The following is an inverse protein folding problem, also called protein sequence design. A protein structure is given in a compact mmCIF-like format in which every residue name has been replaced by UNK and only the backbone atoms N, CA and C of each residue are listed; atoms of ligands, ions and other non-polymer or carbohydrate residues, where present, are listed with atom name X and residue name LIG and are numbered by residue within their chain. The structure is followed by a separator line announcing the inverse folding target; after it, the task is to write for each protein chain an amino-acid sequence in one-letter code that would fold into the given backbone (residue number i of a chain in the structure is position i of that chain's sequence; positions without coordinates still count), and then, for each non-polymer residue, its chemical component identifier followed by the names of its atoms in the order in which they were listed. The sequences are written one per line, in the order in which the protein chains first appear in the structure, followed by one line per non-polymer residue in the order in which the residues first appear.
data_IF_768219685345
#
_entry.id   IF_768219685345
#
_cell.length_a   1.000
_cell.length_b   1.000
_cell.length_c   1.000
_cell.angle_alpha   90.00
_cell.angle_beta   90.00
_cell.angle_gamma   90.00
#
_symmetry.space_group_name_H-M   'P 1'
#
loop_
_entity.id
_entity.type
_entity.pdbx_description
1 polymer ?
2 non-polymer ?
3 non-polymer ?
4 water ?
#
# COMPACT_ATOMS: atom_id res chain seq x y z
N UNK A 6 -13.54 2.94 11.11
CA UNK A 6 -12.56 2.74 10.06
C UNK A 6 -12.22 1.27 9.84
N UNK A 7 -11.59 0.99 8.71
CA UNK A 7 -11.14 -0.36 8.39
C UNK A 7 -9.96 -0.73 9.28
N UNK A 8 -9.63 -2.01 9.33
CA UNK A 8 -8.50 -2.46 10.13
C UNK A 8 -7.18 -1.92 9.58
N UNK A 9 -7.06 -1.90 8.26
CA UNK A 9 -5.84 -1.41 7.63
C UNK A 9 -5.57 0.04 8.05
N UNK A 10 -6.58 0.89 7.90
CA UNK A 10 -6.45 2.29 8.26
C UNK A 10 -6.24 2.46 9.76
N UNK A 11 -7.04 1.75 10.54
CA UNK A 11 -6.98 1.85 12.00
C UNK A 11 -5.59 1.53 12.52
N UNK A 12 -5.01 0.43 12.06
CA UNK A 12 -3.72 -0.01 12.58
C UNK A 12 -2.60 0.95 12.17
N UNK A 13 -2.59 1.34 10.90
CA UNK A 13 -1.58 2.28 10.43
C UNK A 13 -1.60 3.55 11.25
N UNK A 14 -2.81 4.07 11.47
CA UNK A 14 -2.98 5.34 12.17
C UNK A 14 -2.44 5.30 13.60
N UNK A 15 -2.48 4.13 14.23
CA UNK A 15 -2.01 4.00 15.61
C UNK A 15 -0.58 4.46 15.78
N UNK A 16 0.19 4.41 14.68
CA UNK A 16 1.62 4.71 14.74
C UNK A 16 1.96 6.11 14.23
N UNK A 17 0.95 6.92 13.92
CA UNK A 17 1.21 8.26 13.40
C UNK A 17 2.12 9.05 14.32
N UNK A 18 3.20 9.61 13.77
CA UNK A 18 4.08 10.49 14.51
C UNK A 18 5.22 9.81 15.23
N UNK A 19 5.22 8.47 15.25
CA UNK A 19 6.26 7.72 15.94
C UNK A 19 7.46 7.41 15.03
N UNK A 20 7.29 7.65 13.74
CA UNK A 20 8.35 7.40 12.76
C UNK A 20 8.79 5.94 12.79
N UNK A 21 7.83 5.03 12.93
CA UNK A 21 8.12 3.61 13.01
C UNK A 21 8.41 3.02 11.63
N UNK A 22 9.14 1.91 11.62
CA UNK A 22 9.40 1.15 10.40
C UNK A 22 8.51 -0.09 10.40
N UNK A 23 7.48 -0.11 9.57
CA UNK A 23 6.58 -1.26 9.54
C UNK A 23 5.83 -1.40 8.22
N UNK A 24 5.32 -2.61 7.99
CA UNK A 24 4.45 -2.89 6.86
C UNK A 24 3.22 -3.59 7.38
N UNK A 25 2.14 -3.52 6.59
CA UNK A 25 0.94 -4.28 6.88
C UNK A 25 0.71 -5.26 5.74
N UNK A 26 0.58 -6.54 6.08
CA UNK A 26 0.34 -7.57 5.08
C UNK A 26 -1.09 -8.05 5.12
N UNK A 27 -1.66 -8.34 3.96
CA UNK A 27 -3.02 -8.84 3.87
C UNK A 27 -3.06 -10.36 4.06
N UNK A 28 -3.52 -10.80 5.23
CA UNK A 28 -3.56 -12.22 5.55
C UNK A 28 -4.66 -12.97 4.81
N UNK A 29 -5.54 -12.23 4.14
CA UNK A 29 -6.63 -12.86 3.38
C UNK A 29 -6.30 -12.99 1.91
N UNK A 30 -5.05 -12.70 1.54
CA UNK A 30 -4.62 -12.83 0.16
C UNK A 30 -3.39 -13.74 0.09
N UNK A 31 -3.34 -14.57 -0.95
CA UNK A 31 -2.24 -15.50 -1.14
C UNK A 31 -0.90 -14.76 -1.18
N UNK A 32 0.07 -15.26 -0.43
CA UNK A 32 1.40 -14.66 -0.39
C UNK A 32 1.54 -13.60 0.68
N UNK A 33 0.44 -13.28 1.36
CA UNK A 33 0.45 -12.25 2.40
C UNK A 33 1.08 -10.96 1.90
N UNK A 34 0.52 -10.40 0.82
CA UNK A 34 1.07 -9.21 0.17
C UNK A 34 1.08 -7.97 1.06
N UNK A 35 2.16 -7.20 0.99
CA UNK A 35 2.24 -5.93 1.67
C UNK A 35 1.23 -4.96 1.02
N UNK A 36 0.35 -4.40 1.85
CA UNK A 36 -0.66 -3.45 1.36
C UNK A 36 -0.45 -2.06 1.96
N UNK A 37 0.55 -1.93 2.83
CA UNK A 37 0.94 -0.63 3.36
C UNK A 37 2.33 -0.68 3.95
N UNK A 38 3.09 0.41 3.79
CA UNK A 38 4.39 0.53 4.45
C UNK A 38 4.63 1.99 4.86
N UNK A 39 5.31 2.16 6.00
CA UNK A 39 5.56 3.48 6.53
C UNK A 39 6.76 4.13 5.84
N UNK A 40 6.87 5.45 5.97
CA UNK A 40 8.01 6.17 5.41
C UNK A 40 9.30 5.68 6.05
N UNK A 41 9.23 5.33 7.32
CA UNK A 41 10.40 4.83 8.05
C UNK A 41 10.93 3.55 7.45
N UNK A 42 10.03 2.68 7.01
CA UNK A 42 10.43 1.41 6.41
C UNK A 42 11.09 1.64 5.06
N UNK A 43 10.55 2.60 4.31
CA UNK A 43 11.14 2.98 3.02
C UNK A 43 12.59 3.42 3.23
N UNK A 44 12.81 4.28 4.22
CA UNK A 44 14.14 4.81 4.49
C UNK A 44 15.08 3.72 5.01
N UNK A 45 14.56 2.85 5.86
CA UNK A 45 15.37 1.79 6.43
C UNK A 45 15.94 0.87 5.37
N UNK A 46 15.09 0.45 4.42
CA UNK A 46 15.45 -0.61 3.49
C UNK A 46 16.09 -0.10 2.20
N UNK A 47 15.80 1.14 1.82
CA UNK A 47 16.33 1.70 0.59
C UNK A 47 15.47 1.41 -0.62
N UNK A 48 14.38 0.66 -0.42
CA UNK A 48 13.42 0.40 -1.49
C UNK A 48 12.33 1.45 -1.46
N UNK A 49 11.83 1.82 -2.64
CA UNK A 49 10.74 2.77 -2.74
C UNK A 49 9.44 2.12 -2.27
N UNK A 50 8.46 2.94 -1.90
CA UNK A 50 7.15 2.42 -1.53
C UNK A 50 6.58 1.62 -2.70
N UNK A 51 6.79 2.11 -3.91
CA UNK A 51 6.27 1.46 -5.11
C UNK A 51 6.79 0.02 -5.23
N UNK A 52 8.09 -0.15 -4.99
CA UNK A 52 8.69 -1.48 -5.04
C UNK A 52 8.16 -2.34 -3.90
N UNK A 53 8.09 -1.77 -2.71
CA UNK A 53 7.66 -2.51 -1.53
C UNK A 53 6.19 -2.95 -1.66
N UNK A 54 5.39 -2.15 -2.35
CA UNK A 54 3.97 -2.45 -2.52
C UNK A 54 3.73 -3.60 -3.51
N UNK A 55 4.81 -4.20 -4.01
CA UNK A 55 4.70 -5.41 -4.82
C UNK A 55 5.48 -6.56 -4.18
N UNK A 56 5.70 -6.50 -2.87
CA UNK A 56 6.41 -7.54 -2.15
C UNK A 56 5.53 -8.19 -1.08
N UNK A 57 6.00 -9.32 -0.54
CA UNK A 57 5.27 -10.02 0.51
C UNK A 57 5.79 -9.67 1.89
N UNK A 58 4.94 -9.86 2.90
CA UNK A 58 5.35 -9.43 4.24
C UNK A 58 6.36 -10.39 4.86
N UNK A 59 6.66 -11.50 4.19
CA UNK A 59 7.75 -12.37 4.61
C UNK A 59 9.06 -11.62 4.46
N UNK A 60 9.03 -10.57 3.62
CA UNK A 60 10.20 -9.72 3.40
C UNK A 60 11.34 -10.50 2.76
N UNK A 61 10.97 -11.43 1.89
CA UNK A 61 11.95 -12.20 1.13
C UNK A 61 12.90 -11.27 0.36
N UNK A 62 12.37 -10.14 -0.09
CA UNK A 62 13.17 -9.18 -0.85
C UNK A 62 14.30 -8.58 -0.03
N UNK A 63 14.28 -8.81 1.28
CA UNK A 63 15.34 -8.33 2.16
C UNK A 63 16.36 -9.42 2.51
N UNK A 64 16.10 -10.66 2.09
CA UNK A 64 17.03 -11.75 2.38
C UNK A 64 18.32 -11.60 1.57
N UNK A 65 19.43 -12.04 2.14
CA UNK A 65 20.70 -12.07 1.45
C UNK A 65 21.54 -13.25 1.89
N UNK A 66 22.79 -13.30 1.43
CA UNK A 66 23.72 -14.41 1.73
C UNK A 66 23.77 -14.81 3.20
N UNK A 67 23.92 -13.83 4.09
CA UNK A 67 24.09 -14.12 5.51
C UNK A 67 22.78 -14.28 6.27
N UNK A 68 21.65 -14.16 5.55
CA UNK A 68 20.35 -14.41 6.16
C UNK A 68 20.22 -15.92 6.42
N UNK A 69 20.28 -16.30 7.69
CA UNK A 69 20.24 -17.71 8.07
C UNK A 69 19.00 -18.41 7.52
N UNK A 70 19.19 -19.65 7.06
CA UNK A 70 18.10 -20.46 6.54
C UNK A 70 17.04 -20.71 7.62
N UNK A 71 17.50 -20.95 8.84
CA UNK A 71 16.59 -21.24 9.95
C UNK A 71 15.71 -20.03 10.25
N UNK A 72 16.25 -18.84 10.06
CA UNK A 72 15.51 -17.61 10.26
C UNK A 72 14.42 -17.46 9.19
N UNK A 73 14.77 -17.80 7.96
CA UNK A 73 13.79 -17.79 6.87
C UNK A 73 12.65 -18.75 7.19
N UNK A 74 12.98 -19.88 7.80
CA UNK A 74 11.97 -20.89 8.15
C UNK A 74 11.05 -20.38 9.26
N UNK A 75 11.62 -19.74 10.27
CA UNK A 75 10.83 -19.18 11.36
C UNK A 75 9.80 -18.20 10.80
N UNK A 76 10.24 -17.35 9.89
CA UNK A 76 9.36 -16.35 9.30
C UNK A 76 8.23 -17.02 8.54
N UNK A 77 8.56 -18.01 7.72
CA UNK A 77 7.57 -18.75 6.95
C UNK A 77 6.54 -19.40 7.88
N UNK A 78 7.01 -20.01 8.95
CA UNK A 78 6.13 -20.70 9.89
C UNK A 78 5.22 -19.71 10.62
N UNK A 79 5.78 -18.57 11.02
CA UNK A 79 5.00 -17.53 11.65
C UNK A 79 3.81 -17.14 10.77
N UNK A 80 4.09 -16.85 9.51
CA UNK A 80 3.05 -16.41 8.58
C UNK A 80 2.08 -17.54 8.25
N UNK A 81 2.61 -18.74 8.03
CA UNK A 81 1.79 -19.89 7.68
C UNK A 81 0.82 -20.25 8.81
N UNK A 82 1.31 -20.26 10.04
CA UNK A 82 0.50 -20.59 11.20
C UNK A 82 -0.21 -19.37 11.78
N UNK A 83 0.08 -18.20 11.21
CA UNK A 83 -0.52 -16.95 11.64
C UNK A 83 -0.28 -16.73 13.14
N UNK A 84 1.00 -16.75 13.52
CA UNK A 84 1.40 -16.57 14.90
C UNK A 84 2.44 -15.45 15.02
N UNK A 85 2.66 -14.99 16.25
CA UNK A 85 3.62 -13.93 16.51
C UNK A 85 5.04 -14.42 16.26
N UNK A 86 5.92 -13.48 15.91
CA UNK A 86 7.34 -13.78 15.84
C UNK A 86 8.16 -12.56 16.23
N UNK A 87 9.21 -12.81 17.00
CA UNK A 87 10.18 -11.79 17.37
C UNK A 87 11.56 -12.35 17.09
N UNK A 88 12.25 -11.79 16.10
CA UNK A 88 13.45 -12.44 15.57
C UNK A 88 14.56 -11.45 15.25
N UNK A 89 15.77 -11.80 15.65
CA UNK A 89 16.95 -11.07 15.23
C UNK A 89 17.51 -11.74 13.99
N UNK A 90 17.58 -10.99 12.90
CA UNK A 90 17.91 -11.55 11.60
C UNK A 90 18.66 -10.54 10.76
N UNK A 91 19.59 -11.02 9.93
CA UNK A 91 20.32 -10.15 9.02
C UNK A 91 19.51 -9.91 7.75
N UNK A 92 19.22 -8.65 7.47
CA UNK A 92 18.52 -8.25 6.26
C UNK A 92 19.44 -7.41 5.39
N UNK A 93 19.06 -7.22 4.13
CA UNK A 93 19.88 -6.47 3.19
C UNK A 93 19.10 -5.33 2.54
N UNK A 94 19.72 -4.16 2.50
CA UNK A 94 19.12 -2.99 1.88
C UNK A 94 19.19 -3.10 0.35
N UNK A 95 18.54 -2.15 -0.33
CA UNK A 95 18.44 -2.16 -1.78
C UNK A 95 19.82 -2.25 -2.44
N UNK A 96 20.76 -1.44 -1.96
CA UNK A 96 22.10 -1.41 -2.57
C UNK A 96 23.05 -2.44 -1.97
N UNK A 97 22.52 -3.35 -1.15
CA UNK A 97 23.27 -4.51 -0.72
C UNK A 97 23.85 -4.48 0.68
N UNK A 98 23.82 -3.32 1.33
CA UNK A 98 24.37 -3.20 2.68
C UNK A 98 23.57 -4.04 3.67
N UNK A 99 24.26 -4.92 4.43
CA UNK A 99 23.58 -5.73 5.42
C UNK A 99 23.31 -4.97 6.70
N UNK A 100 22.27 -5.36 7.44
CA UNK A 100 22.03 -4.80 8.76
C UNK A 100 21.31 -5.80 9.64
N UNK A 101 21.62 -5.79 10.93
CA UNK A 101 20.91 -6.62 11.90
C UNK A 101 19.54 -6.01 12.15
N UNK A 102 18.51 -6.82 12.05
CA UNK A 102 17.13 -6.35 12.20
C UNK A 102 16.39 -7.13 13.27
N UNK A 103 15.72 -6.41 14.17
CA UNK A 103 14.75 -7.02 15.06
C UNK A 103 13.41 -7.00 14.34
N UNK A 104 13.00 -8.18 13.88
CA UNK A 104 11.82 -8.34 13.05
C UNK A 104 10.66 -8.81 13.92
N UNK A 105 9.62 -7.99 13.99
CA UNK A 105 8.49 -8.25 14.89
C UNK A 105 7.20 -8.38 14.10
N UNK A 106 6.62 -9.58 14.13
CA UNK A 106 5.34 -9.84 13.45
C UNK A 106 4.25 -10.17 14.46
N UNK A 107 3.11 -9.50 14.35
CA UNK A 107 1.93 -9.87 15.10
C UNK A 107 0.73 -9.98 14.17
N UNK A 108 -0.05 -11.06 14.32
CA UNK A 108 -1.30 -11.21 13.59
C UNK A 108 -2.38 -10.30 14.14
N UNK A 109 -3.10 -9.63 13.24
CA UNK A 109 -4.18 -8.73 13.62
C UNK A 109 -5.52 -9.41 13.35
N UNK A 110 -6.31 -9.56 14.40
CA UNK A 110 -7.60 -10.22 14.31
C UNK A 110 -8.74 -9.22 14.27
N UNK A 111 -9.81 -9.56 13.57
CA UNK A 111 -10.97 -8.68 13.49
C UNK A 111 -11.96 -8.94 14.63
N UNK A 112 -13.16 -8.40 14.51
CA UNK A 112 -14.18 -8.56 15.54
C UNK A 112 -14.63 -10.02 15.65
N UNK A 113 -14.39 -10.79 14.59
CA UNK A 113 -14.75 -12.20 14.56
C UNK A 113 -13.59 -13.12 14.93
N UNK A 114 -12.50 -12.54 15.44
CA UNK A 114 -11.32 -13.29 15.86
C UNK A 114 -10.59 -13.99 14.71
N UNK A 115 -10.82 -13.53 13.49
CA UNK A 115 -10.10 -14.03 12.33
C UNK A 115 -8.91 -13.13 12.01
N UNK A 116 -7.77 -13.74 11.70
CA UNK A 116 -6.59 -12.99 11.31
C UNK A 116 -6.79 -12.40 9.92
N UNK A 117 -6.77 -11.06 9.83
CA UNK A 117 -6.98 -10.38 8.56
C UNK A 117 -5.75 -9.60 8.09
N UNK A 118 -4.85 -9.29 9.02
CA UNK A 118 -3.64 -8.56 8.68
C UNK A 118 -2.45 -9.06 9.49
N UNK A 119 -1.25 -8.82 8.97
CA UNK A 119 -0.03 -8.95 9.75
C UNK A 119 0.59 -7.57 9.92
N UNK A 120 0.89 -7.21 11.16
CA UNK A 120 1.69 -6.03 11.43
C UNK A 120 3.13 -6.49 11.63
N UNK A 121 4.01 -6.09 10.72
CA UNK A 121 5.42 -6.47 10.80
C UNK A 121 6.30 -5.23 10.84
N UNK A 122 7.09 -5.09 11.90
CA UNK A 122 7.93 -3.91 12.09
C UNK A 122 9.41 -4.29 12.16
N UNK A 123 10.27 -3.31 11.91
CA UNK A 123 11.68 -3.57 11.69
C UNK A 123 12.53 -2.55 12.44
N UNK A 124 13.37 -3.04 13.35
CA UNK A 124 14.24 -2.18 14.14
C UNK A 124 15.69 -2.48 13.75
N UNK A 125 16.43 -1.46 13.34
CA UNK A 125 17.84 -1.62 13.01
C UNK A 125 18.65 -1.67 14.31
N UNK A 126 19.17 -2.86 14.64
CA UNK A 126 19.89 -3.06 15.88
C UNK A 126 21.37 -3.34 15.63
N UNK A 127 21.87 -2.92 14.47
CA UNK A 127 23.27 -3.11 14.12
C UNK A 127 24.16 -2.48 15.19
N UNK A 128 23.75 -1.30 15.65
CA UNK A 128 24.49 -0.54 16.67
C UNK A 128 25.91 -1.06 16.87
N UNK B 5 -4.07 -17.69 -16.03
CA UNK B 5 -5.46 -17.72 -15.61
C UNK B 5 -5.94 -16.34 -15.19
N UNK B 6 -5.07 -15.60 -14.49
CA UNK B 6 -5.39 -14.25 -14.04
C UNK B 6 -4.37 -13.24 -14.56
N UNK B 7 -4.84 -12.03 -14.86
CA UNK B 7 -3.98 -11.00 -15.44
C UNK B 7 -3.24 -10.21 -14.37
N UNK B 8 -2.32 -9.37 -14.81
CA UNK B 8 -1.57 -8.52 -13.90
C UNK B 8 -2.50 -7.58 -13.15
N UNK B 9 -3.43 -6.99 -13.88
CA UNK B 9 -4.47 -6.15 -13.29
C UNK B 9 -5.19 -6.91 -12.18
N UNK B 10 -5.52 -8.17 -12.45
CA UNK B 10 -6.19 -9.04 -11.48
C UNK B 10 -5.34 -9.24 -10.22
N UNK B 11 -4.04 -9.47 -10.41
CA UNK B 11 -3.16 -9.78 -9.28
C UNK B 11 -3.04 -8.60 -8.33
N UNK B 12 -3.01 -7.38 -8.87
CA UNK B 12 -2.91 -6.19 -8.03
C UNK B 12 -4.19 -5.97 -7.24
N UNK B 13 -5.33 -6.07 -7.91
CA UNK B 13 -6.61 -5.93 -7.23
C UNK B 13 -6.75 -6.96 -6.11
N UNK B 14 -6.30 -8.18 -6.38
CA UNK B 14 -6.44 -9.28 -5.44
C UNK B 14 -5.65 -9.04 -4.15
N UNK B 15 -4.55 -8.30 -4.25
CA UNK B 15 -3.72 -8.02 -3.07
C UNK B 15 -4.53 -7.36 -1.96
N UNK B 16 -5.60 -6.67 -2.33
CA UNK B 16 -6.37 -5.89 -1.36
C UNK B 16 -7.71 -6.54 -0.97
N UNK B 17 -7.94 -7.76 -1.45
CA UNK B 17 -9.18 -8.47 -1.12
C UNK B 17 -9.40 -8.55 0.39
N UNK B 18 -10.57 -8.12 0.84
CA UNK B 18 -10.93 -8.21 2.25
C UNK B 18 -10.54 -7.03 3.11
N UNK B 19 -9.71 -6.13 2.58
CA UNK B 19 -9.25 -4.98 3.36
C UNK B 19 -10.21 -3.79 3.27
N UNK B 20 -11.22 -3.90 2.40
CA UNK B 20 -12.21 -2.84 2.22
C UNK B 20 -11.55 -1.51 1.90
N UNK B 21 -10.51 -1.54 1.09
CA UNK B 21 -9.77 -0.35 0.73
C UNK B 21 -10.49 0.48 -0.34
N UNK B 22 -10.16 1.76 -0.40
CA UNK B 22 -10.67 2.63 -1.44
C UNK B 22 -9.57 2.90 -2.44
N UNK B 23 -9.67 2.30 -3.63
CA UNK B 23 -8.65 2.49 -4.64
C UNK B 23 -9.16 2.26 -6.05
N UNK B 24 -8.40 2.78 -7.01
CA UNK B 24 -8.64 2.52 -8.42
C UNK B 24 -7.33 2.08 -9.04
N UNK B 25 -7.43 1.39 -10.17
CA UNK B 25 -6.26 1.06 -10.95
C UNK B 25 -6.37 1.77 -12.29
N UNK B 26 -5.33 2.54 -12.63
CA UNK B 26 -5.29 3.24 -13.90
C UNK B 26 -4.38 2.54 -14.88
N UNK B 27 -4.80 2.47 -16.13
CA UNK B 27 -3.98 1.84 -17.16
C UNK B 27 -2.95 2.81 -17.72
N UNK B 28 -1.69 2.60 -17.33
CA UNK B 28 -0.60 3.49 -17.72
C UNK B 28 -0.22 3.33 -19.18
N UNK B 29 -0.70 2.27 -19.82
CA UNK B 29 -0.39 2.02 -21.23
C UNK B 29 -1.44 2.62 -22.16
N UNK B 30 -2.41 3.34 -21.60
CA UNK B 30 -3.45 3.97 -22.41
C UNK B 30 -3.46 5.47 -22.16
N UNK B 31 -3.73 6.22 -23.21
CA UNK B 31 -3.79 7.67 -23.13
C UNK B 31 -4.81 8.13 -22.08
N UNK B 32 -4.40 9.05 -21.21
CA UNK B 32 -5.28 9.59 -20.19
C UNK B 32 -5.27 8.79 -18.89
N UNK B 33 -4.51 7.70 -18.87
CA UNK B 33 -4.43 6.85 -17.68
C UNK B 33 -5.81 6.49 -17.14
N UNK B 34 -6.63 5.87 -17.99
CA UNK B 34 -8.03 5.55 -17.65
C UNK B 34 -8.14 4.56 -16.51
N UNK B 35 -9.10 4.78 -15.63
CA UNK B 35 -9.43 3.83 -14.58
C UNK B 35 -10.02 2.58 -15.22
N UNK B 36 -9.42 1.43 -14.91
CA UNK B 36 -9.89 0.16 -15.45
C UNK B 36 -10.35 -0.79 -14.34
N UNK B 37 -10.30 -0.31 -13.10
CA UNK B 37 -10.84 -1.03 -11.97
C UNK B 37 -11.02 -0.09 -10.79
N UNK B 38 -12.10 -0.26 -10.04
CA UNK B 38 -12.28 0.47 -8.78
C UNK B 38 -12.94 -0.43 -7.73
N UNK B 39 -12.55 -0.24 -6.48
CA UNK B 39 -13.08 -1.05 -5.39
C UNK B 39 -14.44 -0.54 -4.94
N UNK B 40 -15.19 -1.39 -4.26
CA UNK B 40 -16.48 -1.01 -3.69
C UNK B 40 -16.30 0.18 -2.75
N UNK B 41 -15.21 0.17 -1.99
CA UNK B 41 -14.93 1.23 -1.05
C UNK B 41 -14.82 2.60 -1.72
N UNK B 42 -14.19 2.62 -2.90
CA UNK B 42 -14.03 3.87 -3.63
C UNK B 42 -15.37 4.37 -4.16
N UNK B 43 -16.21 3.44 -4.61
CA UNK B 43 -17.56 3.77 -5.02
C UNK B 43 -18.29 4.42 -3.84
N UNK B 44 -18.22 3.81 -2.68
CA UNK B 44 -18.91 4.31 -1.49
C UNK B 44 -18.36 5.67 -1.04
N UNK B 45 -17.05 5.82 -1.11
CA UNK B 45 -16.41 7.07 -0.67
C UNK B 45 -16.83 8.26 -1.51
N UNK B 46 -16.84 8.08 -2.83
CA UNK B 46 -17.00 9.21 -3.74
C UNK B 46 -18.45 9.52 -4.10
N UNK B 47 -19.33 8.53 -3.96
CA UNK B 47 -20.73 8.72 -4.31
C UNK B 47 -21.02 8.53 -5.78
N UNK B 48 -19.98 8.23 -6.57
CA UNK B 48 -20.15 7.90 -7.99
C UNK B 48 -20.28 6.40 -8.16
N UNK B 49 -21.10 5.97 -9.11
CA UNK B 49 -21.25 4.55 -9.41
C UNK B 49 -19.99 4.00 -10.06
N UNK B 50 -19.81 2.69 -10.00
CA UNK B 50 -18.70 2.05 -10.67
C UNK B 50 -18.76 2.36 -12.17
N UNK B 51 -19.97 2.38 -12.71
CA UNK B 51 -20.16 2.66 -14.13
C UNK B 51 -19.57 4.02 -14.52
N UNK B 52 -19.90 5.04 -13.73
CA UNK B 52 -19.40 6.39 -13.98
C UNK B 52 -17.87 6.44 -13.81
N UNK B 53 -17.38 5.78 -12.77
CA UNK B 53 -15.95 5.80 -12.45
C UNK B 53 -15.15 5.09 -13.54
N UNK B 54 -15.74 4.06 -14.15
CA UNK B 54 -15.07 3.30 -15.19
C UNK B 54 -14.99 4.08 -16.50
N UNK B 55 -15.37 5.36 -16.47
CA UNK B 55 -15.21 6.24 -17.62
C UNK B 55 -14.35 7.47 -17.28
N UNK B 56 -13.68 7.44 -16.13
CA UNK B 56 -12.85 8.57 -15.69
C UNK B 56 -11.35 8.23 -15.69
N UNK B 57 -10.53 9.26 -15.50
CA UNK B 57 -9.09 9.08 -15.43
C UNK B 57 -8.60 8.98 -14.00
N UNK B 58 -7.47 8.33 -13.81
CA UNK B 58 -7.02 8.11 -12.44
C UNK B 58 -6.44 9.38 -11.82
N UNK B 59 -6.41 10.47 -12.58
CA UNK B 59 -6.07 11.77 -12.01
C UNK B 59 -7.18 12.24 -11.08
N UNK B 60 -8.35 11.63 -11.21
CA UNK B 60 -9.51 11.94 -10.37
C UNK B 60 -9.95 13.39 -10.53
N UNK B 61 -9.79 13.89 -11.75
CA UNK B 61 -10.25 15.22 -12.11
C UNK B 61 -11.74 15.37 -11.81
N UNK B 62 -12.48 14.27 -11.92
CA UNK B 62 -13.91 14.28 -11.67
C UNK B 62 -14.25 14.55 -10.20
N UNK B 63 -13.24 14.53 -9.34
CA UNK B 63 -13.41 14.84 -7.92
C UNK B 63 -12.94 16.26 -7.56
N UNK B 64 -12.43 17.00 -8.54
CA UNK B 64 -11.93 18.36 -8.28
C UNK B 64 -13.07 19.36 -8.14
N UNK B 65 -12.86 20.36 -7.30
CA UNK B 65 -13.80 21.45 -7.14
C UNK B 65 -13.08 22.72 -6.72
N UNK B 66 -13.85 23.77 -6.38
CA UNK B 66 -13.29 25.09 -6.05
C UNK B 66 -12.16 25.07 -5.01
N UNK B 67 -12.30 24.23 -3.97
CA UNK B 67 -11.29 24.21 -2.90
C UNK B 67 -10.14 23.25 -3.20
N UNK B 68 -10.22 22.54 -4.31
CA UNK B 68 -9.10 21.72 -4.75
C UNK B 68 -8.01 22.65 -5.27
N UNK B 69 -6.90 22.77 -4.53
CA UNK B 69 -5.85 23.72 -4.89
C UNK B 69 -5.24 23.40 -6.26
N UNK B 70 -4.99 24.45 -7.04
CA UNK B 70 -4.38 24.31 -8.35
C UNK B 70 -3.04 23.59 -8.23
N UNK B 71 -2.26 23.93 -7.21
CA UNK B 71 -0.94 23.34 -7.02
C UNK B 71 -1.06 21.84 -6.78
N UNK B 72 -2.13 21.43 -6.11
CA UNK B 72 -2.37 20.02 -5.87
C UNK B 72 -2.74 19.30 -7.17
N UNK B 73 -3.53 19.95 -8.01
CA UNK B 73 -3.86 19.41 -9.32
C UNK B 73 -2.58 19.19 -10.13
N UNK B 74 -1.65 20.13 -10.03
CA UNK B 74 -0.39 20.05 -10.75
C UNK B 74 0.50 18.91 -10.21
N UNK B 75 0.50 18.71 -8.90
CA UNK B 75 1.24 17.60 -8.32
C UNK B 75 0.73 16.27 -8.84
N UNK B 76 -0.59 16.14 -8.93
CA UNK B 76 -1.21 14.93 -9.44
C UNK B 76 -0.82 14.70 -10.90
N UNK B 77 -0.91 15.76 -11.70
CA UNK B 77 -0.57 15.67 -13.12
C UNK B 77 0.90 15.30 -13.32
N UNK B 78 1.77 15.90 -12.52
CA UNK B 78 3.21 15.63 -12.63
C UNK B 78 3.52 14.19 -12.26
N UNK B 79 2.87 13.70 -11.21
CA UNK B 79 3.06 12.32 -10.76
C UNK B 79 2.73 11.32 -11.88
N UNK B 80 1.60 11.53 -12.53
CA UNK B 80 1.15 10.61 -13.57
C UNK B 80 1.99 10.72 -14.84
N UNK B 81 2.33 11.94 -15.25
CA UNK B 81 3.09 12.11 -16.49
C UNK B 81 4.54 11.66 -16.34
N UNK B 82 5.09 11.77 -15.13
CA UNK B 82 6.45 11.30 -14.87
C UNK B 82 6.47 9.86 -14.37
N UNK B 83 5.28 9.32 -14.12
CA UNK B 83 5.13 7.97 -13.59
C UNK B 83 5.88 7.82 -12.27
N UNK B 84 5.60 8.74 -11.33
CA UNK B 84 6.25 8.72 -10.01
C UNK B 84 5.22 8.58 -8.92
N UNK B 85 5.69 8.31 -7.70
CA UNK B 85 4.81 8.21 -6.55
C UNK B 85 4.28 9.58 -6.17
N UNK B 86 3.12 9.60 -5.53
CA UNK B 86 2.61 10.82 -4.93
C UNK B 86 1.88 10.48 -3.63
N UNK B 87 2.14 11.26 -2.59
CA UNK B 87 1.35 11.22 -1.38
C UNK B 87 0.92 12.64 -1.09
N UNK B 88 -0.39 12.88 -1.11
CA UNK B 88 -0.90 14.24 -1.10
C UNK B 88 -2.18 14.36 -0.28
N UNK B 89 -2.26 15.40 0.53
CA UNK B 89 -3.51 15.77 1.18
C UNK B 89 -4.20 16.84 0.33
N UNK B 90 -5.40 16.54 -0.13
CA UNK B 90 -6.09 17.39 -1.10
C UNK B 90 -7.59 17.34 -0.84
N UNK B 91 -8.29 18.42 -1.16
CA UNK B 91 -9.74 18.44 -1.00
C UNK B 91 -10.42 17.93 -2.27
N UNK B 92 -11.26 16.91 -2.10
CA UNK B 92 -12.02 16.33 -3.20
C UNK B 92 -13.51 16.48 -2.93
N UNK B 93 -14.32 16.28 -3.97
CA UNK B 93 -15.76 16.44 -3.88
C UNK B 93 -16.51 15.17 -4.26
N UNK B 94 -17.49 14.80 -3.45
CA UNK B 94 -18.35 13.65 -3.74
C UNK B 94 -19.39 14.05 -4.78
N UNK B 95 -20.03 13.06 -5.38
CA UNK B 95 -20.94 13.32 -6.49
C UNK B 95 -21.99 14.37 -6.14
N UNK B 96 -22.61 14.20 -4.97
CA UNK B 96 -23.69 15.09 -4.57
C UNK B 96 -23.15 16.45 -4.11
N UNK B 97 -21.85 16.54 -3.90
CA UNK B 97 -21.19 17.83 -3.70
C UNK B 97 -20.49 18.04 -2.37
N UNK B 98 -20.54 17.06 -1.47
CA UNK B 98 -19.94 17.19 -0.14
C UNK B 98 -18.42 17.02 -0.22
N UNK B 99 -17.67 18.07 0.17
CA UNK B 99 -16.21 18.00 0.09
C UNK B 99 -15.61 17.20 1.24
N UNK B 100 -14.46 16.60 1.00
CA UNK B 100 -13.74 15.90 2.05
C UNK B 100 -12.24 16.05 1.85
N UNK B 101 -11.50 16.10 2.95
CA UNK B 101 -10.06 16.05 2.88
C UNK B 101 -9.66 14.63 2.57
N UNK B 102 -8.81 14.48 1.55
CA UNK B 102 -8.42 13.15 1.09
C UNK B 102 -6.91 12.97 1.15
N UNK B 103 -6.48 11.86 1.74
CA UNK B 103 -5.10 11.42 1.59
C UNK B 103 -5.04 10.59 0.33
N UNK B 104 -4.42 11.16 -0.70
CA UNK B 104 -4.40 10.58 -2.03
C UNK B 104 -3.00 10.00 -2.29
N UNK B 105 -2.93 8.69 -2.46
CA UNK B 105 -1.66 8.00 -2.68
C UNK B 105 -1.62 7.37 -4.06
N UNK B 106 -0.58 7.70 -4.84
CA UNK B 106 -0.36 7.06 -6.12
C UNK B 106 0.98 6.35 -6.14
N UNK B 107 0.99 5.08 -6.53
CA UNK B 107 2.24 4.39 -6.80
C UNK B 107 2.19 3.76 -8.19
N UNK B 108 3.24 3.95 -8.99
CA UNK B 108 3.35 3.26 -10.27
C UNK B 108 3.58 1.78 -10.03
N UNK B 109 2.97 0.93 -10.85
CA UNK B 109 3.18 -0.52 -10.75
C UNK B 109 3.90 -1.00 -11.98
N UNK B 110 5.02 -1.68 -11.78
CA UNK B 110 5.85 -2.17 -12.87
C UNK B 110 5.63 -3.66 -13.11
N UNK B 111 5.71 -4.07 -14.38
CA UNK B 111 5.64 -5.48 -14.73
C UNK B 111 7.02 -6.14 -14.57
N UNK B 112 7.13 -7.40 -14.98
CA UNK B 112 8.38 -8.13 -14.84
C UNK B 112 9.52 -7.50 -15.65
N UNK B 113 9.15 -6.78 -16.70
CA UNK B 113 10.14 -6.12 -17.57
C UNK B 113 10.56 -4.77 -17.01
N UNK B 114 9.95 -4.37 -15.89
CA UNK B 114 10.27 -3.12 -15.21
C UNK B 114 9.69 -1.87 -15.88
N UNK B 115 8.67 -2.07 -16.70
CA UNK B 115 7.92 -0.95 -17.28
C UNK B 115 6.67 -0.67 -16.46
N UNK B 116 6.39 0.60 -16.22
CA UNK B 116 5.17 0.98 -15.52
C UNK B 116 3.96 0.67 -16.41
N UNK B 117 3.05 -0.16 -15.91
CA UNK B 117 1.89 -0.55 -16.70
C UNK B 117 0.57 -0.16 -16.02
N UNK B 118 0.61 0.06 -14.71
CA UNK B 118 -0.57 0.50 -13.99
C UNK B 118 -0.21 1.55 -12.95
N UNK B 119 -1.22 2.32 -12.53
CA UNK B 119 -1.11 3.16 -11.35
C UNK B 119 -2.08 2.64 -10.30
N UNK B 120 -1.57 2.41 -9.10
CA UNK B 120 -2.42 2.13 -7.95
C UNK B 120 -2.67 3.45 -7.22
N UNK B 121 -3.91 3.93 -7.28
CA UNK B 121 -4.29 5.18 -6.64
C UNK B 121 -5.35 4.93 -5.58
N UNK B 122 -5.02 5.24 -4.34
CA UNK B 122 -5.91 4.97 -3.21
C UNK B 122 -6.27 6.25 -2.46
N UNK B 123 -7.34 6.16 -1.68
CA UNK B 123 -7.98 7.33 -1.09
C UNK B 123 -8.44 7.08 0.32
N UNK B 124 -8.02 7.94 1.25
CA UNK B 124 -8.55 7.91 2.60
C UNK B 124 -9.22 9.24 2.91
N UNK B 125 -10.39 9.18 3.53
CA UNK B 125 -11.05 10.38 4.02
C UNK B 125 -10.48 10.72 5.40
N UNK B 126 -9.74 11.82 5.47
CA UNK B 126 -9.08 12.22 6.72
C UNK B 126 -9.72 13.46 7.31
N UNK B 127 -10.90 13.80 6.82
CA UNK B 127 -11.64 14.97 7.29
C UNK B 127 -11.79 14.95 8.81
N UNK B 128 -12.07 13.78 9.36
CA UNK B 128 -12.39 13.66 10.78
C UNK B 128 -11.24 13.07 11.61
N UNK B 129 -10.22 12.55 10.93
CA UNK B 129 -9.10 11.92 11.62
C UNK B 129 -7.82 12.76 11.61
N UNK B 130 -7.76 13.75 10.73
CA UNK B 130 -6.58 14.61 10.61
C UNK B 130 -6.51 15.57 11.80
X LIG C 1 5.12 8.96 10.62
X LIG C 1 3.68 9.12 10.83
X LIG C 1 5.60 9.99 9.71
X LIG C 1 5.82 9.10 11.90
X LIG C 1 5.37 7.63 10.07
X LIG D 1 -5.19 9.70 9.98
X LIG D 1 -5.71 10.93 9.49
X LIG D 1 -3.99 9.23 9.19
X LIG D 1 -3.34 8.19 9.89
X LIG D 1 -4.43 8.74 7.81
X LIG D 1 -5.40 7.73 7.96
X LIG E 1 -13.17 -5.75 -0.56
X LIG E 1 -14.61 -5.92 -0.45
X LIG E 1 -12.86 -4.54 -1.31
X LIG E 1 -12.59 -5.68 0.78
X LIG E 1 -12.60 -6.90 -1.25
#
# INVERSE_FOLDING_TARGET
GSHMQNTFLDTIATRFDGTHSNFVLGNAQANGNPIVYCSDGFVDLTGYSRAQIMQKGCSCHFLYGPDTKEEHKQQIEKSLSNKMELKLEVIFYKKEGAPFWCLFDIVPIKNEKRDVVLFLASHKDITHTX
GSHMQNTFLDTIATRFDGTHSNFVLGNAQANGNPIVYCSDGFVDLTGYSRAQIMQKGCSCHFLYGPDTKEEHKQQIEKSLSNKMELKLEVIFYKKEGAPFWCLFDIVPIKNEKRDVVLFLASHKDITHTK
SO4 S O1 O2 O3 O4
GOL C1 O1 C2 O2 C3 O3
SO4 S O1 O2 O3 O4
#
